data_IF_601960291652
#
_entry.id   IF_601960291652
#
_cell.length_a   1.000
_cell.length_b   1.000
_cell.length_c   1.000
_cell.angle_alpha   90.00
_cell.angle_beta   90.00
_cell.angle_gamma   90.00
#
_symmetry.space_group_name_H-M   'P 1'
#
loop_
_entity.id
_entity.type
_entity.pdbx_description
1 polymer ?
#
# COMPACT_ATOMS: atom_id res chain seq x y z
N UNK A 1 10.53 15.07 -1.57
CA UNK A 1 10.46 15.01 0.24
C UNK A 1 11.68 14.84 0.84
N UNK A 2 12.00 13.19 0.86
CA UNK A 2 12.84 13.04 1.44
C UNK A 2 14.45 13.97 1.51
N UNK A 3 14.47 14.39 0.63
CA UNK A 3 15.77 15.74 0.14
C UNK A 3 15.66 17.19 0.95
N UNK A 4 13.93 17.45 1.58
CA UNK A 4 13.69 18.44 2.20
C UNK A 4 14.14 18.07 3.42
N UNK A 5 13.54 16.81 4.18
CA UNK A 5 14.34 16.26 5.62
C UNK A 5 15.52 16.06 5.41
N UNK A 6 16.22 15.30 5.03
CA UNK A 6 17.62 14.99 4.76
C UNK A 6 18.27 16.55 4.93
N UNK A 7 17.92 17.56 4.21
CA UNK A 7 18.99 18.81 4.27
C UNK A 7 18.33 19.29 5.71
N UNK A 8 18.12 19.06 6.41
CA UNK A 8 17.85 19.69 7.89
C UNK A 8 17.39 21.13 7.85
N UNK A 9 16.76 21.34 6.82
CA UNK A 9 16.19 22.75 6.76
C UNK A 9 14.69 23.01 7.28
N UNK A 10 14.40 23.58 8.78
CA UNK A 10 13.38 23.52 9.53
C UNK A 10 12.42 24.26 8.24
N UNK A 11 12.34 25.23 8.46
CA UNK A 11 11.65 26.27 7.72
C UNK A 11 11.01 25.33 6.40
N UNK A 12 11.73 24.82 5.13
CA UNK A 12 11.40 23.78 4.57
C UNK A 12 10.07 23.03 4.88
N UNK A 13 10.60 22.11 5.99
CA UNK A 13 9.68 20.90 6.49
C UNK A 13 8.72 21.70 6.70
N UNK A 14 8.49 22.82 7.48
CA UNK A 14 7.50 23.19 8.04
C UNK A 14 6.14 23.88 7.19
N UNK A 15 6.72 24.49 5.91
CA UNK A 15 6.18 24.21 4.55
C UNK A 15 5.32 22.54 3.75
N UNK A 16 6.39 21.68 4.08
CA UNK A 16 5.76 20.66 3.72
C UNK A 16 4.17 20.18 4.44
N UNK A 17 4.44 20.37 5.80
CA UNK A 17 3.74 19.97 7.09
C UNK A 17 2.43 20.38 6.93
N UNK A 18 2.78 21.92 6.68
CA UNK A 18 1.42 23.18 6.21
C UNK A 18 0.65 22.46 4.83
N UNK A 19 1.49 22.04 4.24
CA UNK A 19 1.18 21.66 2.69
C UNK A 19 0.30 20.39 2.68
N UNK A 20 0.44 19.92 4.05
CA UNK A 20 -0.45 17.87 4.16
C UNK A 20 -1.23 18.44 4.95
N UNK A 21 -1.54 19.50 5.50
CA UNK A 21 -1.90 20.21 7.03
C UNK A 21 -2.12 19.63 7.84
N UNK A 22 -1.09 19.01 8.23
CA UNK A 22 -0.48 18.32 9.70
C UNK A 22 -0.01 19.04 10.59
N UNK A 23 0.11 19.37 12.03
CA UNK A 23 0.55 19.71 12.79
C UNK A 23 2.53 20.13 12.39
N UNK A 24 3.38 21.14 13.24
CA UNK A 24 4.75 21.17 12.93
C UNK A 24 5.35 20.46 13.37
N UNK A 25 4.57 19.53 14.89
CA UNK A 25 5.33 18.83 16.21
C UNK A 25 4.91 17.29 14.97
N UNK A 26 4.79 16.94 14.04
CA UNK A 26 5.06 15.73 13.19
C UNK A 26 6.42 15.27 13.11
N UNK A 27 6.88 14.42 13.51
CA UNK A 27 8.08 13.59 13.06
C UNK A 27 7.97 13.42 11.76
N UNK A 28 9.21 13.90 10.96
CA UNK A 28 8.83 13.19 9.69
C UNK A 28 8.82 12.17 8.96
N UNK A 29 9.33 11.08 9.76
CA UNK A 29 8.67 9.69 9.37
C UNK A 29 6.77 9.57 9.32
N UNK A 30 6.78 10.11 10.22
CA UNK A 30 5.31 9.42 10.90
C UNK A 30 4.15 10.32 9.22
N UNK A 31 4.81 11.13 8.89
CA UNK A 31 4.55 12.15 7.75
C UNK A 31 4.31 11.16 6.36
N UNK A 32 5.57 10.51 6.21
CA UNK A 32 5.79 9.44 5.25
C UNK A 32 5.16 8.17 5.54
N UNK A 33 5.08 8.00 7.00
CA UNK A 33 3.79 6.91 6.93
C UNK A 33 2.40 7.45 6.49
N UNK A 34 1.68 8.22 6.91
CA UNK A 34 0.94 9.03 6.67
C UNK A 34 0.74 9.14 4.80
N UNK A 35 1.51 9.23 4.42
CA UNK A 35 1.52 9.04 2.74
C UNK A 35 2.00 8.16 2.14
N UNK A 36 1.64 6.94 2.67
CA UNK A 36 1.08 5.42 2.20
C UNK A 36 -0.03 5.08 2.39
N UNK A 37 -0.54 5.85 2.66
CA UNK A 37 -2.34 5.75 2.88
C UNK A 37 -3.21 6.14 1.55
N UNK A 38 -3.03 6.98 0.70
CA UNK A 38 -2.91 7.46 -0.79
C UNK A 38 -2.93 5.99 -1.91
N UNK A 39 -2.01 5.34 -1.19
CA UNK A 39 -1.44 4.26 -2.40
C UNK A 39 -2.42 3.26 -1.64
N UNK A 40 -3.15 2.90 -0.71
CA UNK A 40 -3.83 1.80 -0.57
C UNK A 40 -5.30 1.79 -1.44
N UNK A 41 -5.51 2.92 -2.62
CA UNK A 41 -6.18 2.77 -3.75
C UNK A 41 -5.59 1.57 -4.78
N UNK A 42 -4.31 1.77 -4.51
CA UNK A 42 -3.70 0.63 -5.44
C UNK A 42 -3.19 -0.45 -4.81
N UNK A 43 -3.60 -1.08 -3.58
CA UNK A 43 -4.04 -2.29 -2.88
C UNK A 43 -5.61 -2.57 -3.23
N UNK A 44 -5.40 -3.37 -4.57
CA UNK A 44 -7.14 -3.66 -4.51
C UNK A 44 -7.56 -5.18 -4.13
N UNK A 45 -6.34 -5.72 -3.25
CA UNK A 45 -6.74 -6.86 -2.57
C UNK A 45 -8.07 -7.15 -2.03
N UNK A 46 -8.48 -5.80 -1.32
CA UNK A 46 -9.89 -6.48 -0.61
C UNK A 46 -10.88 -5.63 -1.38
N UNK A 47 -11.29 -5.28 -2.38
CA UNK A 47 -12.25 -4.68 -2.88
C UNK A 47 -12.62 -5.72 -4.11
N UNK A 48 -13.94 -5.94 -3.88
CA UNK A 48 -15.18 -6.59 -4.40
C UNK A 48 -15.37 -6.82 -5.91
N UNK A 49 -14.84 -4.72 -6.04
CA UNK A 49 -15.24 -4.28 -7.80
C UNK A 49 -14.33 -3.90 -7.99
N UNK A 50 -13.58 -3.54 -8.82
CA UNK A 50 -12.38 -2.74 -9.45
C UNK A 50 -12.51 -1.51 -8.62
N UNK A 51 -11.82 -0.91 -8.11
CA UNK A 51 -11.60 0.82 -7.84
C UNK A 51 -11.19 1.27 -8.39
N UNK A 52 -11.54 1.98 -9.74
CA UNK A 52 -10.89 3.14 -10.56
C UNK A 52 -9.92 3.50 -10.35
N UNK A 53 -8.71 3.10 -10.95
CA UNK A 53 -7.07 3.70 -10.58
C UNK A 53 -7.00 5.22 -11.07
N UNK A 54 -7.91 5.83 -12.56
CA UNK A 54 -7.56 6.51 -12.85
C UNK A 54 -9.35 6.91 -13.28
N UNK A 55 -9.14 8.07 -14.10
CA UNK A 55 -10.47 8.99 -14.24
C UNK A 55 -10.90 9.91 -13.06
N UNK A 56 -12.07 10.54 -13.51
CA UNK A 56 -12.57 11.74 -12.07
C UNK A 56 -12.16 11.55 -10.67
N UNK A 57 -11.31 12.42 -9.76
CA UNK A 57 -11.25 12.40 -8.38
C UNK A 57 -10.22 11.28 -8.39
N UNK A 58 -9.57 10.62 -9.03
CA UNK A 58 -8.82 9.06 -8.22
C UNK A 58 -7.31 10.08 -8.41
N UNK A 59 -7.06 8.84 -7.28
CA UNK A 59 -5.06 9.28 -7.17
C UNK A 59 -4.88 9.46 -8.75
N UNK A 60 -4.24 9.03 -9.50
CA UNK A 60 -4.21 8.84 -10.61
C UNK A 60 -4.03 10.22 -11.00
N UNK A 61 -5.92 10.19 -11.41
CA UNK A 61 -6.01 12.09 -12.26
C UNK A 61 -5.72 13.34 -11.28
N UNK A 62 -5.60 12.92 -10.41
CA UNK A 62 -5.05 14.19 -9.05
C UNK A 62 -3.41 14.24 -9.40
N UNK A 63 -2.47 13.17 -9.28
CA UNK A 63 -0.92 13.09 -9.60
C UNK A 63 -0.87 13.74 -10.84
N UNK A 64 -1.58 13.33 -12.31
CA UNK A 64 -0.55 13.06 -13.42
C UNK A 64 -1.19 14.32 -13.99
N UNK A 65 -2.22 14.95 -13.42
CA UNK A 65 -3.01 16.22 -13.75
C UNK A 65 -2.03 17.02 -13.99
N UNK A 66 -1.58 17.98 -15.48
CA UNK A 66 -1.09 18.89 -15.36
C UNK A 66 -1.31 20.64 -14.91
N UNK A 67 -2.62 20.42 -14.22
CA UNK A 67 -3.44 21.37 -14.03
C UNK A 67 -3.72 21.74 -12.56
N UNK A 68 -4.27 22.13 -11.69
CA UNK A 68 -4.67 22.68 -10.98
C UNK A 68 -6.11 21.86 -10.95
N UNK A 69 -6.39 20.74 -10.26
CA UNK A 69 -7.18 19.95 -9.57
C UNK A 69 -8.40 20.28 -9.48
N UNK A 70 -8.68 20.91 -8.18
CA UNK A 70 -9.10 21.88 -7.50
C UNK A 70 -9.16 23.05 -7.32
N UNK A 71 -9.57 24.23 -7.06
CA UNK A 71 -9.57 25.19 -7.09
C UNK A 71 -8.49 25.49 -5.51
N UNK A 72 -7.39 25.77 -5.42
CA UNK A 72 -6.27 25.77 -4.88
C UNK A 72 -6.32 27.17 -4.15
N UNK A 73 -5.99 27.42 -2.88
CA UNK A 73 -5.68 28.77 -2.77
C UNK A 73 -4.16 29.40 -2.91
N UNK A 74 -4.02 30.67 -3.26
CA UNK A 74 -2.57 31.27 -3.57
C UNK A 74 -1.57 30.62 -2.54
N UNK A 75 -1.99 30.57 -1.34
CA UNK A 75 -0.66 29.99 0.36
C UNK A 75 -0.13 28.61 -0.32
N UNK A 76 -1.13 27.81 -0.62
CA UNK A 76 -0.73 26.39 -1.24
C UNK A 76 0.30 26.22 -2.47
N UNK A 77 -0.37 27.26 -3.55
CA UNK A 77 0.20 26.93 -4.83
C UNK A 77 1.75 28.08 -4.34
N UNK A 78 2.18 28.54 -3.53
CA UNK A 78 3.16 29.36 -3.27
C UNK A 78 4.19 28.35 -2.09
N UNK A 79 3.27 27.69 -1.61
CA UNK A 79 4.17 26.64 -0.78
C UNK A 79 4.66 25.50 -1.43
N UNK A 80 4.24 25.16 -2.84
CA UNK A 80 4.56 24.06 -3.43
C UNK A 80 5.58 24.63 -4.52
N UNK A 81 6.03 25.99 -4.79
CA UNK A 81 6.37 26.27 -5.74
C UNK A 81 7.81 26.85 -5.13
N UNK A 82 7.49 26.75 -3.76
CA UNK A 82 8.49 27.05 -2.55
C UNK A 82 9.65 25.98 -2.47
N UNK A 83 8.85 24.59 -1.71
CA UNK A 83 9.25 23.20 -1.88
C UNK A 83 10.22 22.89 -3.28
N UNK A 84 9.39 23.19 -4.36
CA UNK A 84 9.83 22.42 -5.51
C UNK A 84 11.65 23.07 -5.92
N UNK A 85 11.58 24.50 -5.75
CA UNK A 85 12.59 25.53 -5.84
C UNK A 85 13.62 24.88 -5.16
N UNK A 86 12.97 24.58 -4.02
CA UNK A 86 14.10 23.72 -2.61
C UNK A 86 14.77 22.86 -3.09
N UNK A 87 13.42 21.91 -3.03
CA UNK A 87 14.24 20.57 -3.94
C UNK A 87 14.78 20.49 -5.10
N UNK A 88 14.68 21.56 -6.50
CA UNK A 88 15.77 21.39 -7.38
C UNK A 88 17.00 22.20 -7.01
N UNK A 89 17.38 23.01 -5.54
CA UNK A 89 18.47 22.69 -4.80
C UNK A 89 19.42 21.54 -4.68
N UNK A 90 18.36 20.62 -4.55
CA UNK A 90 18.75 19.01 -4.11
C UNK A 90 18.95 18.42 -5.29
N UNK A 91 19.49 17.14 -5.06
CA UNK A 91 19.77 16.20 -6.40
C UNK A 91 18.12 15.78 -7.27
N UNK A 92 17.07 16.37 -6.95
CA UNK A 92 15.60 16.42 -7.55
C UNK A 92 16.13 16.40 -9.31
N UNK A 93 16.25 15.43 -9.93
CA UNK A 93 16.00 15.35 -11.74
C UNK A 93 14.65 16.09 -11.58
N UNK A 94 14.48 17.10 -12.96
CA UNK A 94 13.34 17.70 -13.32
C UNK A 94 12.49 18.13 -12.67
N UNK A 95 12.70 19.31 -11.35
CA UNK A 95 12.05 19.59 -10.24
C UNK A 95 10.60 20.63 -10.95
N UNK A 96 10.99 21.21 -11.97
CA UNK A 96 9.80 21.81 -12.65
C UNK A 96 8.93 21.24 -12.79
N UNK A 97 8.76 19.64 -13.30
CA UNK A 97 7.89 19.34 -13.51
C UNK A 97 6.93 18.53 -12.81
N UNK A 98 7.59 18.82 -11.38
CA UNK A 98 6.98 18.22 -10.18
C UNK A 98 5.83 19.30 -9.62
N UNK A 99 6.15 20.40 -10.23
CA UNK A 99 4.74 21.38 -9.17
C UNK A 99 3.61 20.80 -9.68
N UNK A 100 3.10 20.56 -10.05
CA UNK A 100 1.26 19.96 -10.47
C UNK A 100 0.94 18.71 -9.54
N UNK A 101 2.29 17.62 -9.85
CA UNK A 101 2.28 16.75 -8.68
C UNK A 101 2.19 17.05 -7.44
N UNK A 102 2.86 18.46 -6.94
CA UNK A 102 2.99 17.90 -5.35
C UNK A 102 1.89 18.72 -5.14
N UNK A 103 1.32 20.03 -5.85
CA UNK A 103 0.15 20.71 -5.30
C UNK A 103 -0.80 19.73 -5.27
N UNK A 104 -0.79 18.97 -6.59
CA UNK A 104 -2.19 18.30 -6.69
C UNK A 104 -2.60 17.11 -5.59
N UNK A 105 -0.77 16.72 -4.92
CA UNK A 105 -0.65 15.44 -3.76
C UNK A 105 -1.21 16.09 -2.44
N UNK A 106 -0.79 17.46 -2.60
CA UNK A 106 -1.46 18.16 -1.37
C UNK A 106 -3.06 18.34 -1.23
N UNK A 107 -3.85 18.37 -2.31
CA UNK A 107 -4.94 18.51 -2.45
C UNK A 107 -5.62 17.67 -2.20
N UNK A 108 -5.34 16.23 -2.96
CA UNK A 108 -5.90 15.31 -2.60
C UNK A 108 -5.72 14.69 -1.10
N UNK A 109 -4.53 14.71 -0.56
CA UNK A 109 -4.17 14.10 0.72
C UNK A 109 -5.10 14.96 1.62
N UNK A 110 -5.04 16.06 1.61
CA UNK A 110 -5.70 17.36 2.59
C UNK A 110 -7.64 16.89 2.18
N UNK A 111 -7.98 16.51 0.98
CA UNK A 111 -9.40 16.21 0.63
C UNK A 111 -9.82 14.90 1.64
N UNK A 112 -8.64 13.53 1.56
CA UNK A 112 -8.51 12.61 2.24
C UNK A 112 -9.11 12.59 3.84
N UNK A 113 -7.89 13.54 4.10
CA UNK A 113 -7.91 13.63 5.58
C UNK A 113 -7.72 14.74 6.22
N UNK A 114 -9.12 14.82 5.81
CA UNK A 114 -9.91 16.41 6.53
C UNK A 114 -10.02 16.56 7.86
N UNK A 115 -10.09 15.29 8.61
CA UNK A 115 -9.55 14.96 10.06
C UNK A 115 -8.52 14.94 10.14
N UNK A 116 -7.57 14.93 9.84
CA UNK A 116 -6.37 15.14 10.30
C UNK A 116 -5.56 16.52 10.32
N UNK A 117 -6.42 17.63 10.23
CA UNK A 117 -6.49 19.30 9.78
C UNK A 117 -5.70 19.26 11.58
N UNK A 118 -4.33 19.84 11.55
CA UNK A 118 -3.98 20.26 12.74
C UNK A 118 -3.56 19.41 13.48
N UNK A 119 -3.67 18.00 13.61
CA UNK A 119 -3.32 16.83 14.28
C UNK A 119 -1.97 16.36 13.79
N UNK A 120 -0.86 15.64 14.88
CA UNK A 120 0.36 15.21 14.29
C UNK A 120 0.09 13.87 13.12
N UNK A 121 0.77 13.54 12.24
CA UNK A 121 0.48 12.69 11.64
C UNK A 121 -0.02 11.22 12.30
N UNK A 122 1.09 10.90 13.46
CA UNK A 122 0.99 10.04 14.27
C UNK A 122 -0.66 10.21 15.61
N UNK A 123 -0.76 11.18 15.65
CA UNK A 123 -2.23 11.11 16.20
C UNK A 123 -3.07 11.09 14.81
N UNK A 124 -3.41 11.41 13.68
CA UNK A 124 -4.01 11.30 12.62
C UNK A 124 -4.06 9.59 12.37
N UNK A 125 -3.01 9.08 12.17
CA UNK A 125 -3.20 7.73 12.04
C UNK A 125 -3.26 6.58 13.49
N UNK A 126 -3.46 7.29 14.57
CA UNK A 126 -3.31 6.13 15.69
C UNK A 126 -2.01 5.41 15.44
N UNK A 127 -0.77 6.59 15.15
CA UNK A 127 0.62 5.78 15.80
C UNK A 127 0.80 5.35 17.02
N UNK A 128 0.05 5.33 18.51
CA UNK A 128 -0.08 5.18 19.12
C UNK A 128 -0.92 4.17 19.79
N UNK A 129 -1.50 3.82 18.87
CA UNK A 129 -2.47 2.91 20.00
C UNK A 129 -2.56 1.28 19.78
N UNK A 130 -1.94 0.90 20.16
CA UNK A 130 -2.07 -0.49 20.17
C UNK A 130 -3.26 -1.61 19.39
N UNK A 131 -2.47 -2.49 18.33
CA UNK A 131 -3.44 -2.83 17.48
C UNK A 131 -2.94 -4.64 17.31
N UNK A 132 -3.92 -5.69 17.43
CA UNK A 132 -3.37 -6.87 17.71
C UNK A 132 -3.06 -7.28 16.23
N UNK A 133 -3.62 -6.83 15.15
CA UNK A 133 -2.47 -7.26 13.88
C UNK A 133 -1.03 -6.37 13.86
N UNK A 134 -0.80 -5.28 14.48
CA UNK A 134 0.19 -4.59 14.64
C UNK A 134 0.90 -5.56 15.30
N UNK A 135 0.69 -6.29 16.43
CA UNK A 135 1.31 -7.02 17.76
C UNK A 135 2.13 -8.28 16.73
N UNK A 136 1.24 -8.66 15.85
CA UNK A 136 1.47 -9.99 15.18
C UNK A 136 2.75 -9.75 13.86
N UNK A 137 2.10 -8.37 13.47
CA UNK A 137 3.69 -8.21 12.46
C UNK A 137 4.90 -8.02 13.08
N UNK A 138 4.75 -7.22 14.48
CA UNK A 138 5.71 -6.73 15.12
C UNK A 138 6.46 -8.61 15.85
N UNK A 139 6.02 -9.23 15.84
CA UNK A 139 6.41 -10.27 16.58
C UNK A 139 6.65 -11.92 15.92
N UNK A 140 5.81 -12.29 15.03
CA UNK A 140 5.45 -13.73 14.25
C UNK A 140 5.65 -13.15 12.49
N UNK A 141 5.30 -12.31 12.11
CA UNK A 141 4.91 -12.05 10.29
C UNK A 141 6.01 -11.20 10.05
N UNK A 142 6.14 -10.08 10.67
CA UNK A 142 7.81 -8.85 10.13
C UNK A 142 7.24 -8.70 8.86
N UNK A 143 5.77 -7.90 8.47
CA UNK A 143 5.57 -7.50 6.99
C UNK A 143 5.51 -5.81 6.86
N UNK A 144 6.64 -5.72 6.37
CA UNK A 144 6.77 -4.54 6.18
C UNK A 144 7.29 -3.74 5.21
N UNK A 145 6.63 -2.61 4.54
CA UNK A 145 6.63 -1.79 3.63
C UNK A 145 7.92 -0.64 3.81
N UNK A 146 8.99 -0.60 3.22
CA UNK A 146 9.75 0.11 2.74
C UNK A 146 10.37 0.88 1.91
N UNK A 147 10.75 2.11 1.88
CA UNK A 147 11.02 2.59 0.39
C UNK A 147 12.01 2.43 -0.50
N UNK A 148 13.11 1.08 0.32
CA UNK A 148 14.13 0.41 -0.12
C UNK A 148 13.88 -0.07 -1.24
N UNK A 149 14.58 0.27 -2.86
CA UNK A 149 14.56 -0.07 -3.87
C UNK A 149 15.95 -0.06 -4.56
N UNK A 150 16.77 -1.29 -3.81
CA UNK A 150 18.10 -1.61 -4.17
C UNK A 150 18.07 -2.00 -5.87
N UNK A 151 18.76 -1.86 -6.70
CA UNK A 151 19.00 -2.03 -7.85
C UNK A 151 19.69 -3.69 -8.00
N UNK A 152 19.09 -4.03 -9.08
CA UNK A 152 20.45 -4.99 -9.68
C UNK A 152 20.76 -4.75 -10.75
N UNK A 153 21.95 -5.36 -11.25
CA UNK A 153 22.18 -5.52 -12.77
C UNK A 153 21.59 -5.28 -14.20
N UNK A 154 20.38 -6.48 -13.95
CA UNK A 154 19.29 -6.03 -14.99
C UNK A 154 18.32 -4.97 -14.33
N UNK A 155 17.98 -4.25 -13.65
CA UNK A 155 17.38 -3.04 -12.78
C UNK A 155 17.96 -2.04 -12.55
N UNK A 156 18.33 -0.98 -12.33
CA UNK A 156 18.60 -0.10 -12.30
C UNK A 156 17.91 0.78 -11.17
N UNK A 157 19.01 1.04 -9.73
CA UNK A 157 18.19 1.85 -8.86
C UNK A 157 16.65 2.61 -9.42
N UNK A 158 15.35 2.20 -8.91
CA UNK A 158 14.30 3.34 -8.92
C UNK A 158 14.36 4.12 -7.87
N UNK A 159 13.41 5.75 -7.35
CA UNK A 159 13.04 5.99 -6.33
C UNK A 159 12.14 5.47 -6.30
N UNK A 160 12.17 5.34 -4.46
CA UNK A 160 10.49 4.67 -4.29
C UNK A 160 9.58 5.07 -4.33
N UNK A 161 8.24 4.56 -4.52
CA UNK A 161 7.26 5.28 -4.44
C UNK A 161 6.77 5.83 -3.03
N UNK A 162 7.23 5.39 -1.92
CA UNK A 162 7.44 5.95 -0.79
C UNK A 162 8.88 6.03 0.04
N UNK A 163 8.83 7.04 1.04
CA UNK A 163 10.15 7.73 1.97
C UNK A 163 11.07 6.68 2.13
N UNK A 164 12.32 6.50 1.89
CA UNK A 164 13.37 5.82 2.02
C UNK A 164 13.38 5.90 3.93
N UNK A 165 12.68 6.74 4.49
CA UNK A 165 12.94 7.06 5.80
C UNK A 165 11.71 6.05 6.78
N UNK A 166 11.02 5.32 5.76
CA UNK A 166 9.88 4.16 6.19
C UNK A 166 10.96 2.89 6.41
N UNK A 167 11.96 3.24 7.27
CA UNK A 167 12.77 1.53 7.74
C UNK A 167 12.32 0.76 8.66
N UNK A 168 13.30 -0.53 8.57
CA UNK A 168 13.08 -1.51 9.70
C UNK A 168 12.79 -0.64 11.13
N UNK A 169 13.92 0.22 11.42
CA UNK A 169 14.40 1.11 12.19
C UNK A 169 13.04 1.22 13.03
N UNK A 170 12.27 1.96 12.13
CA UNK A 170 11.16 3.22 12.15
C UNK A 170 10.02 2.75 13.00
N UNK A 171 9.77 1.12 11.91
CA UNK A 171 8.94 0.51 12.46
C UNK A 171 8.85 -0.28 13.24
N UNK A 172 10.48 -0.76 13.85
CA UNK A 172 10.83 -1.55 15.32
C UNK A 172 11.01 -0.02 16.48
N UNK A 173 10.71 0.98 15.94
CA UNK A 173 10.80 2.21 17.13
C UNK A 173 9.65 2.48 17.23
N UNK A 174 8.55 2.19 16.90
CA UNK A 174 7.12 2.22 17.18
C UNK A 174 6.47 1.08 18.44
N UNK A 175 7.07 0.12 17.91
CA UNK A 175 6.84 -1.00 18.66
C UNK A 175 7.52 -1.13 19.95
N UNK A 176 8.71 -0.37 20.25
CA UNK A 176 9.39 -0.06 21.65
C UNK A 176 8.39 0.97 22.40
N UNK A 177 7.67 1.79 21.91
CA UNK A 177 6.98 2.88 22.89
C UNK A 177 5.58 2.05 22.99
N UNK A 178 5.13 0.94 23.00
CA UNK A 178 3.96 0.55 22.71
C UNK A 178 4.06 -1.01 23.41
N UNK A 179 5.04 -1.84 23.53
CA UNK A 179 4.89 -2.80 24.48
C UNK A 179 6.62 -3.34 24.95
N UNK A 180 6.58 -4.02 26.42
CA UNK A 180 7.48 -4.22 27.15
C UNK A 180 8.25 -5.77 26.48
N UNK A 181 8.42 -5.80 25.29
CA UNK A 181 9.29 -6.52 24.64
C UNK A 181 10.31 -6.65 24.31
N UNK A 182 11.32 -7.51 24.72
CA UNK A 182 13.17 -7.77 24.67
C UNK A 182 12.89 -8.20 23.49
N UNK A 183 13.70 -7.66 21.65
CA UNK A 183 13.55 -8.21 20.63
C UNK A 183 12.81 -8.98 19.51
N UNK A 184 12.82 -8.61 18.17
CA UNK A 184 11.91 -9.35 17.68
C UNK A 184 12.44 -10.47 17.61
N UNK A 185 11.68 -11.89 17.57
CA UNK A 185 12.07 -13.01 16.80
C UNK A 185 13.13 -13.07 15.71
N UNK A 186 13.73 -14.41 15.28
CA UNK A 186 14.17 -14.10 13.89
C UNK A 186 13.25 -13.32 12.83
N UNK A 187 14.12 -12.71 12.60
CA UNK A 187 12.87 -11.81 11.13
C UNK A 187 12.56 -12.40 9.95
N UNK A 188 11.59 -12.99 10.06
CA UNK A 188 11.44 -13.59 8.71
C UNK A 188 11.17 -13.31 7.79
N UNK A 189 12.08 -13.18 6.46
CA UNK A 189 12.19 -12.11 5.19
C UNK A 189 10.82 -12.60 4.73
N UNK A 190 9.86 -13.41 4.51
CA UNK A 190 8.75 -13.95 3.96
C UNK A 190 7.98 -12.39 3.47
N UNK A 191 8.29 -12.16 1.89
CA UNK A 191 7.36 -11.14 1.42
C UNK A 191 6.04 -12.19 1.61
N UNK A 192 4.94 -11.51 2.33
CA UNK A 192 3.64 -11.68 2.69
C UNK A 192 3.14 -12.28 1.09
N UNK A 193 3.35 -13.34 0.72
CA UNK A 193 2.35 -13.53 -0.78
C UNK A 193 0.90 -13.63 -0.84
N UNK A 194 0.82 -12.17 -0.56
CA UNK A 194 -0.19 -10.99 -1.10
C UNK A 194 -0.54 -11.65 -2.41
N UNK A 195 -1.93 -11.80 -2.73
CA UNK A 195 -2.59 -12.32 -4.08
C UNK A 195 -2.48 -11.82 -5.05
N UNK A 196 -1.76 -10.16 -5.01
CA UNK A 196 -1.78 -9.94 -6.08
C UNK A 196 -0.15 -10.08 -6.18
N UNK A 197 -0.40 -10.79 -7.47
CA UNK A 197 0.37 -11.54 -8.40
C UNK A 197 1.87 -12.06 -7.90
N UNK A 198 2.45 -12.80 -7.23
CA UNK A 198 3.38 -13.39 -7.00
C UNK A 198 4.30 -12.98 -8.68
N UNK A 199 4.93 -11.72 -8.51
CA UNK A 199 5.95 -11.61 -9.87
C UNK A 199 7.17 -12.15 -10.10
N UNK A 200 7.69 -13.00 -10.78
CA UNK A 200 8.81 -13.67 -10.56
C UNK A 200 9.66 -11.92 -10.55
N UNK A 201 11.49 -12.24 -9.92
CA UNK A 201 12.25 -10.81 -10.06
C UNK A 201 12.37 -10.32 -11.15
N UNK A 202 11.72 -10.77 -12.50
CA UNK A 202 11.77 -9.88 -13.37
C UNK A 202 10.58 -9.82 -14.26
N UNK A 203 9.67 -9.16 -13.51
CA UNK A 203 8.24 -8.50 -13.56
C UNK A 203 7.46 -9.62 -14.31
N UNK A 204 7.52 -10.64 -14.50
CA UNK A 204 6.59 -11.31 -15.24
C UNK A 204 5.81 -12.37 -14.31
N UNK A 205 4.82 -12.44 -14.29
CA UNK A 205 3.65 -13.29 -13.48
C UNK A 205 4.37 -14.26 -12.77
N UNK A 206 4.65 -15.29 -12.00
CA UNK A 206 4.87 -16.63 -11.90
C UNK A 206 4.38 -17.35 -12.35
N UNK A 207 4.86 -18.39 -12.94
CA UNK A 207 4.84 -19.56 -13.69
C UNK A 207 4.44 -21.02 -13.12
N UNK A 208 3.81 -20.55 -11.77
CA UNK A 208 3.02 -21.40 -10.98
C UNK A 208 1.55 -20.94 -11.23
N UNK A 209 1.38 -19.52 -11.56
CA UNK A 209 0.06 -19.12 -12.27
C UNK A 209 -0.24 -19.78 -13.69
N UNK A 210 0.11 -20.93 -13.98
CA UNK A 210 0.16 -21.49 -15.37
C UNK A 210 0.14 -22.98 -14.91
N UNK A 211 -0.27 -24.06 -13.64
CA UNK A 211 -0.32 -24.81 -13.59
C UNK A 211 -1.87 -25.26 -13.37
N UNK A 212 -2.69 -25.68 -13.78
CA UNK A 212 -4.12 -26.75 -13.16
C UNK A 212 -3.90 -27.80 -12.18
N UNK A 213 -2.52 -28.21 -11.44
CA UNK A 213 -2.63 -28.94 -10.64
C UNK A 213 -3.10 -30.03 -11.19
N UNK A 214 -3.72 -30.84 -9.82
CA UNK A 214 -4.81 -31.70 -10.23
C UNK A 214 -5.59 -31.56 -9.22
N UNK A 215 -7.05 -32.94 -9.28
CA UNK A 215 -8.03 -32.64 -8.50
C UNK A 215 -7.88 -32.85 -7.09
N UNK A 216 -6.66 -33.62 -6.94
CA UNK A 216 -6.36 -34.10 -5.22
C UNK A 216 -5.28 -32.63 -4.91
N UNK A 217 -4.61 -31.86 -5.55
CA UNK A 217 -3.32 -31.11 -4.93
C UNK A 217 -3.95 -29.60 -6.33
N UNK A 218 -5.37 -29.30 -6.01
CA UNK A 218 -5.69 -27.92 -6.79
C UNK A 218 -4.54 -26.93 -6.81
N UNK A 219 -4.45 -26.55 -8.28
CA UNK A 219 -3.64 -25.13 -8.37
C UNK A 219 -5.02 -24.53 -9.13
N UNK A 220 -5.84 -22.97 -8.39
CA UNK A 220 -6.06 -22.25 -9.33
C UNK A 220 -6.14 -21.04 -8.99
N UNK A 221 -5.94 -20.35 -10.72
CA UNK A 221 -5.60 -18.87 -11.21
C UNK A 221 -6.92 -18.61 -11.45
N UNK A 222 -7.56 -17.90 -10.67
CA UNK A 222 -8.96 -16.44 -11.06
C UNK A 222 -7.97 -15.04 -11.50
N UNK A 223 -8.26 -15.17 -13.09
CA UNK A 223 -7.69 -14.60 -14.18
C UNK A 223 -7.98 -12.88 -13.85
N UNK A 224 -7.29 -11.65 -13.50
CA UNK A 224 -7.85 -10.66 -12.72
C UNK A 224 -8.33 -10.80 -10.94
N UNK A 225 -7.98 -12.01 -10.79
CA UNK A 225 -8.84 -11.56 -9.29
C UNK A 225 -8.22 -11.19 -8.21
N UNK A 226 -9.02 -10.59 -7.57
CA UNK A 226 -8.14 -10.39 -6.13
C UNK A 226 -8.11 -10.96 -4.68
N UNK A 227 -7.89 -10.80 -3.70
CA UNK A 227 -7.63 -11.72 -2.50
C UNK A 227 -8.63 -12.58 -2.24
N UNK A 228 -9.05 -13.38 -2.25
CA UNK A 228 -9.61 -14.60 -1.75
C UNK A 228 -11.08 -14.39 -2.71
N UNK A 229 -11.23 -14.11 -4.07
CA UNK A 229 -12.42 -13.82 -4.68
C UNK A 229 -12.90 -14.88 -4.91
N UNK A 230 -12.40 -16.07 -4.58
CA UNK A 230 -13.74 -17.21 -4.13
C UNK A 230 -13.97 -17.64 -3.20
N UNK A 231 -13.75 -17.04 -2.05
CA UNK A 231 -14.67 -16.85 -0.89
C UNK A 231 -16.15 -16.43 -0.74
N UNK A 232 -16.25 -14.93 -1.53
CA UNK A 232 -17.56 -14.52 -1.45
C UNK A 232 -18.49 -15.34 -1.87
N UNK A 233 -19.55 -16.00 -1.55
CA UNK A 233 -20.85 -16.53 -2.49
C UNK A 233 -21.91 -15.42 -2.29
N UNK A 234 -22.77 -16.11 -3.56
CA UNK A 234 -23.97 -15.37 -3.82
C UNK A 234 -24.90 -15.61 -2.57
N UNK A 235 -26.15 -14.50 -1.89
CA UNK A 235 -27.25 -15.64 -1.47
C UNK A 235 -28.47 -15.76 -2.46
N UNK A 236 -29.38 -16.95 -1.39
CA UNK A 236 -30.30 -16.81 -2.29
C UNK A 236 -31.53 -15.52 -2.77
N UNK A 237 -31.28 -14.56 -2.11
CA UNK A 237 -32.06 -13.21 -2.71
C UNK A 237 -31.30 -12.20 -3.19
N UNK A 238 -29.55 -12.58 -4.07
CA UNK A 238 -28.82 -11.72 -4.12
C UNK A 238 -28.89 -12.15 -5.75
N UNK A 239 -30.27 -11.94 -6.07
CA UNK A 239 -30.70 -11.98 -7.97
C UNK A 239 -29.45 -11.12 -8.93
N UNK A 240 -30.12 -9.95 -8.81
CA UNK A 240 -29.66 -9.18 -9.11
C UNK A 240 -27.76 -9.21 -9.93
N UNK A 241 -26.81 -9.35 -8.77
CA UNK A 241 -25.59 -9.76 -8.80
C UNK A 241 -25.23 -11.19 -9.50
N UNK A 242 -24.46 -10.66 -10.47
CA UNK A 242 -23.16 -12.18 -11.58
C UNK A 242 -22.29 -12.19 -11.08
N UNK A 243 -22.08 -13.25 -10.39
CA UNK A 243 -21.08 -13.95 -10.35
C UNK A 243 -19.66 -13.98 -11.46
N UNK A 244 -18.45 -13.70 -11.46
CA UNK A 244 -17.28 -13.89 -12.66
C UNK A 244 -17.12 -15.15 -13.07
N UNK A 245 -17.50 -15.58 -14.11
CA UNK A 245 -17.00 -16.91 -14.72
C UNK A 245 -15.63 -17.20 -13.91
N UNK A 246 -15.10 -16.27 -14.39
CA UNK A 246 -13.65 -17.11 -13.16
C UNK A 246 -13.42 -17.59 -11.96
N UNK A 247 -14.45 -16.74 -11.29
CA UNK A 247 -14.84 -17.23 -9.74
C UNK A 247 -15.66 -18.64 -9.39
N UNK A 248 -17.00 -18.49 -10.20
CA UNK A 248 -17.67 -19.26 -10.77
C UNK A 248 -16.75 -20.90 -10.94
N UNK A 249 -15.74 -20.69 -12.10
CA UNK A 249 -15.00 -21.64 -12.34
C UNK A 249 -14.15 -22.22 -11.36
N UNK A 250 -13.47 -21.62 -10.10
CA UNK A 250 -12.63 -21.91 -9.11
C UNK A 250 -13.18 -22.28 -8.18
N UNK A 251 -14.81 -21.88 -7.28
CA UNK A 251 -15.36 -22.50 -6.63
C UNK A 251 -15.89 -23.98 -6.65
N UNK A 252 -16.09 -23.98 -8.23
CA UNK A 252 -16.60 -25.57 -8.74
C UNK A 252 -15.25 -26.47 -8.03
N UNK A 253 -14.26 -26.31 -8.55
CA UNK A 253 -12.76 -26.94 -8.49
C UNK A 253 -12.66 -27.19 -7.00
N UNK A 254 -12.52 -26.00 -6.13
CA UNK A 254 -12.58 -26.46 -4.56
C UNK A 254 -13.66 -27.34 -4.15
N UNK A 255 -15.05 -27.64 -4.72
CA UNK A 255 -15.62 -28.13 -4.46
C UNK A 255 -15.62 -29.49 -4.84
N UNK A 256 -15.07 -29.33 -5.78
CA UNK A 256 -14.09 -31.20 -6.60
C UNK A 256 -13.32 -31.72 -5.30
N UNK A 257 -12.47 -30.83 -5.06
CA UNK A 257 -11.11 -31.17 -4.60
C UNK A 257 -11.52 -31.43 -3.16
N UNK A 258 -12.16 -30.49 -2.51
CA UNK A 258 -12.82 -30.86 -1.10
C UNK A 258 -13.64 -32.65 -1.16
N UNK A 259 -14.66 -32.73 -1.54
CA UNK A 259 -15.43 -34.14 -2.03
C UNK A 259 -14.10 -35.39 -2.37
N UNK A 260 -12.78 -35.00 -2.97
CA UNK A 260 -12.11 -35.83 -3.56
C UNK A 260 -11.35 -36.16 -1.88
N UNK A 261 -10.64 -35.04 -1.47
CA UNK A 261 -10.26 -35.33 0.17
C UNK A 261 -11.28 -35.91 0.91
N UNK A 262 -12.42 -35.96 1.16
CA UNK A 262 -13.56 -36.49 1.79
C UNK A 262 -13.99 -37.65 1.94
N UNK A 263 -13.70 -38.15 0.58
CA UNK A 263 -13.66 -39.58 0.06
C UNK A 263 -12.45 -40.37 0.16
N UNK A 264 -11.21 -39.68 0.14
CA UNK A 264 -9.83 -40.17 0.83
C UNK A 264 -9.82 -40.74 2.24
N UNK A 265 -10.23 -39.29 2.92
CA UNK A 265 -10.62 -39.17 4.43
C UNK A 265 -11.63 -40.77 4.93
N UNK A 266 -12.86 -41.27 3.97
CA UNK A 266 -13.65 -41.96 4.35
C UNK A 266 -12.82 -43.51 4.04
N UNK A 267 -12.19 -43.71 3.08
CA UNK A 267 -11.87 -44.67 2.82
C UNK A 267 -10.52 -45.37 3.07
N UNK A 268 -10.11 -44.11 4.24
CA UNK A 268 -9.06 -44.47 5.22
C UNK A 268 -9.02 -44.57 6.92
N UNK A 269 -10.45 -44.02 6.96
CA UNK A 269 -11.50 -44.51 8.44
C UNK A 269 -12.45 -45.02 8.54
N UNK A 270 -12.90 -45.73 7.40
CA UNK A 270 -13.80 -46.55 7.49
C UNK A 270 -13.80 -47.76 8.43
N UNK A 271 -14.15 -47.76 9.37
CA UNK A 271 -14.07 -48.71 10.85
C UNK A 271 -14.73 -50.18 10.35
#
# INVERSE_FOLDING_TARGET
MDNIYDSGNKTALSELYTGFNVSDATEYPDLAYLLTGPLGSWDQSWNSQLYPLDGPGSYCDFITSRTNVTVSDTALQTMAHSLVTYANKTTTPNATDLYYPLLNLFLYVQTLYSFCSGQTAAQCVSLSTASPYQWLECTEYGSFATGYTPGTPDRPDTLPLVSRTLSLDYFLSQWRVRSVLSSPGPLDYYRPLTPLEEFLENGRPNVRAKSNGTGSEPEIVIDGGYHEWDLPGLLPNETDDKMPAGVHSAQNREIEAVKLWLQAWNQTHAV
#
